data_IF_884279820187
#
_entry.id   IF_884279820187
#
_cell.length_a   1.000
_cell.length_b   1.000
_cell.length_c   1.000
_cell.angle_alpha   90.00
_cell.angle_beta   90.00
_cell.angle_gamma   90.00
#
_symmetry.space_group_name_H-M   'P 1'
#
loop_
_entity.id
_entity.type
_entity.pdbx_description
1 polymer ?
#
# COMPACT_ATOMS: atom_id res chain seq x y z
N UNK A 1 -0.44 24.37 -9.38
CA UNK A 1 0.11 23.02 -8.44
C UNK A 1 1.22 22.49 -9.04
N UNK A 2 1.86 21.93 -8.61
CA UNK A 2 3.33 21.22 -8.91
C UNK A 2 3.02 20.14 -9.97
N UNK A 3 3.80 19.44 -11.13
CA UNK A 3 3.73 18.17 -11.44
C UNK A 3 3.60 17.38 -10.64
N UNK A 4 2.87 16.53 -10.76
CA UNK A 4 2.97 14.96 -10.15
C UNK A 4 4.06 14.10 -10.08
N UNK A 5 4.78 14.10 -11.54
CA UNK A 5 6.15 13.43 -11.76
C UNK A 5 7.17 13.98 -11.20
N UNK A 6 6.95 14.65 -11.15
CA UNK A 6 7.86 15.13 -10.12
C UNK A 6 8.21 15.40 -8.80
N UNK A 7 7.07 14.76 -8.45
CA UNK A 7 6.84 14.72 -6.64
C UNK A 7 7.73 13.44 -6.49
N UNK A 8 8.52 13.76 -5.49
CA UNK A 8 9.75 12.58 -4.61
C UNK A 8 8.76 11.19 -4.20
N UNK A 9 9.45 9.97 -4.05
CA UNK A 9 8.35 9.32 -3.58
C UNK A 9 8.57 9.13 -2.11
N UNK A 10 9.35 10.49 -1.23
CA UNK A 10 9.78 10.46 -0.22
C UNK A 10 9.10 11.72 0.70
N UNK A 11 8.39 12.50 -0.65
CA UNK A 11 7.54 13.66 -0.25
C UNK A 11 6.01 13.37 -0.10
N UNK A 12 5.70 13.99 0.86
CA UNK A 12 4.25 13.88 1.63
C UNK A 12 3.02 15.17 0.56
N UNK A 13 2.38 14.44 -0.02
CA UNK A 13 1.72 15.51 -0.94
C UNK A 13 -0.08 15.53 -0.39
N UNK A 14 0.03 17.14 -0.21
CA UNK A 14 -0.93 17.62 0.23
C UNK A 14 -2.11 17.65 -1.15
N UNK A 15 -3.37 16.81 -0.42
CA UNK A 15 -4.76 16.85 -1.44
C UNK A 15 -5.64 17.97 -0.44
N UNK A 16 -6.93 18.52 -1.24
CA UNK A 16 -8.47 19.04 -0.79
C UNK A 16 -8.75 18.39 0.12
N UNK A 17 -9.66 19.22 1.03
CA UNK A 17 -10.04 18.79 2.70
C UNK A 17 -9.50 18.47 3.44
N UNK A 18 -8.49 18.76 3.78
CA UNK A 18 -7.17 18.27 4.65
C UNK A 18 -6.59 16.64 4.53
N UNK A 19 -6.83 16.21 3.42
CA UNK A 19 -6.66 14.83 3.27
C UNK A 19 -4.73 15.12 2.67
N UNK A 20 -3.91 13.89 3.22
CA UNK A 20 -2.56 13.81 2.49
C UNK A 20 -2.49 12.47 2.19
N UNK A 21 -1.20 12.21 0.95
CA UNK A 21 -0.82 11.40 0.73
C UNK A 21 0.62 11.08 1.48
N UNK A 22 0.85 10.78 2.45
CA UNK A 22 1.85 9.96 3.19
C UNK A 22 2.97 8.92 2.83
N UNK A 23 3.99 9.02 2.58
CA UNK A 23 4.76 8.20 1.81
C UNK A 23 4.71 6.82 2.55
N UNK A 24 4.77 5.62 2.17
CA UNK A 24 5.41 4.68 2.95
C UNK A 24 6.47 3.55 2.53
N UNK A 25 6.59 2.53 2.97
CA UNK A 25 6.23 1.04 2.98
C UNK A 25 5.54 -0.04 3.22
N UNK A 26 4.41 -0.32 3.06
CA UNK A 26 3.69 -1.85 3.50
C UNK A 26 4.68 -2.74 2.80
N UNK A 27 4.77 -4.24 3.89
CA UNK A 27 5.03 -5.42 3.29
C UNK A 27 4.22 -5.96 4.15
N UNK A 28 3.63 -7.08 3.46
CA UNK A 28 2.82 -8.26 4.03
C UNK A 28 3.55 -8.97 4.74
N UNK A 29 3.26 -9.46 5.80
CA UNK A 29 3.88 -11.13 6.76
C UNK A 29 2.93 -12.15 6.88
N UNK A 30 4.05 -13.12 6.78
CA UNK A 30 2.85 -14.18 6.62
C UNK A 30 3.65 -15.07 7.64
N UNK A 31 3.23 -15.95 8.79
CA UNK A 31 3.83 -16.40 9.93
C UNK A 31 3.16 -17.78 9.89
N UNK A 32 4.88 -18.94 9.72
CA UNK A 32 4.76 -20.07 9.73
C UNK A 32 5.37 -20.86 10.76
N UNK A 33 4.69 -21.88 11.64
CA UNK A 33 5.29 -22.60 12.36
C UNK A 33 6.50 -23.44 11.64
N UNK A 34 7.66 -23.39 12.04
CA UNK A 34 8.65 -24.33 11.77
C UNK A 34 8.74 -25.82 11.50
N UNK A 35 7.45 -25.73 13.15
CA UNK A 35 7.38 -27.04 13.49
C UNK A 35 5.68 -27.32 12.98
N UNK A 36 5.61 -28.70 12.41
CA UNK A 36 3.46 -28.54 12.43
C UNK A 36 3.14 -29.02 13.42
N UNK A 37 3.44 -29.29 14.42
CA UNK A 37 2.70 -29.81 15.24
C UNK A 37 2.62 -27.98 17.09
N UNK A 38 2.86 -26.84 15.98
CA UNK A 38 3.00 -26.05 16.83
C UNK A 38 1.24 -26.19 17.25
N UNK A 39 0.61 -26.14 18.29
CA UNK A 39 -0.89 -25.88 17.95
C UNK A 39 -1.01 -24.49 19.41
N UNK A 40 0.00 -24.12 20.20
CA UNK A 40 0.11 -23.16 20.75
C UNK A 40 -0.47 -21.64 19.58
N UNK A 41 -1.13 -20.60 20.56
CA UNK A 41 -1.05 -18.99 19.93
C UNK A 41 0.31 -18.44 19.97
N UNK A 42 0.55 -17.65 18.77
CA UNK A 42 1.90 -16.99 18.95
C UNK A 42 1.76 -15.70 19.53
N UNK A 43 2.59 -15.68 20.55
CA UNK A 43 2.20 -14.31 21.46
C UNK A 43 2.92 -13.10 20.41
N UNK A 44 1.77 -12.49 20.08
CA UNK A 44 1.74 -10.86 19.43
C UNK A 44 2.51 -9.72 19.82
N UNK A 45 2.72 -9.68 21.44
CA UNK A 45 3.45 -8.59 21.74
C UNK A 45 5.05 -8.96 21.51
N UNK A 46 5.44 -10.50 21.87
CA UNK A 46 6.81 -10.66 21.66
C UNK A 46 7.39 -10.86 20.25
N UNK A 47 6.23 -11.65 19.28
CA UNK A 47 6.37 -11.22 17.96
C UNK A 47 6.89 -9.55 17.49
N UNK A 48 5.49 -8.44 17.76
CA UNK A 48 5.87 -7.05 17.33
C UNK A 48 7.11 -6.95 18.11
N UNK A 49 7.65 -6.80 19.19
CA UNK A 49 9.07 -6.59 19.61
C UNK A 49 9.96 -7.24 18.85
N UNK A 50 10.65 -8.38 18.76
CA UNK A 50 11.34 -9.53 17.49
C UNK A 50 11.34 -8.63 16.24
N UNK A 51 10.21 -8.62 15.73
CA UNK A 51 10.62 -7.38 14.64
C UNK A 51 10.62 -6.07 14.69
N UNK A 52 10.31 -5.45 15.64
CA UNK A 52 10.87 -4.12 15.70
C UNK A 52 12.19 -4.09 16.21
N UNK A 53 12.67 -5.11 16.74
CA UNK A 53 14.26 -5.01 17.51
C UNK A 53 15.18 -5.01 15.80
N UNK A 54 14.51 -6.52 15.39
CA UNK A 54 15.24 -6.68 14.19
C UNK A 54 15.61 -5.27 13.10
N UNK A 55 14.60 -4.55 12.63
CA UNK A 55 14.19 -3.46 12.03
C UNK A 55 15.38 -2.23 12.31
N UNK A 56 15.68 -2.56 13.92
CA UNK A 56 16.63 -1.55 14.69
C UNK A 56 18.15 -1.66 14.03
N UNK A 57 18.39 -3.31 14.83
CA UNK A 57 19.58 -3.63 14.78
C UNK A 57 20.35 -4.45 13.54
N UNK A 58 19.42 -5.17 12.54
CA UNK A 58 19.79 -6.04 11.75
C UNK A 58 19.84 -5.30 10.13
N UNK A 59 19.28 -4.57 10.03
CA UNK A 59 19.32 -3.73 8.99
C UNK A 59 20.86 -2.43 8.30
N UNK A 60 20.94 -2.69 7.32
CA UNK A 60 22.01 -1.36 6.90
C UNK A 60 22.02 0.18 7.09
N UNK A 61 20.42 0.32 7.22
CA UNK A 61 19.91 1.36 8.16
C UNK A 61 18.83 1.26 8.90
N UNK A 62 18.93 1.83 10.47
CA UNK A 62 18.42 1.02 11.33
C UNK A 62 16.66 1.97 10.96
N UNK A 63 15.59 1.51 11.00
CA UNK A 63 14.22 1.65 11.03
C UNK A 63 14.06 1.95 12.10
N UNK A 64 13.26 2.99 12.47
CA UNK A 64 12.11 2.94 13.70
C UNK A 64 10.88 2.99 13.24
N UNK A 65 10.03 1.70 13.68
CA UNK A 65 8.86 1.76 13.67
C UNK A 65 7.96 1.89 14.86
N UNK A 66 6.85 2.07 14.65
CA UNK A 66 5.62 2.36 15.81
C UNK A 66 5.12 1.06 16.39
N UNK A 67 4.58 0.85 17.47
CA UNK A 67 3.81 -0.56 17.42
C UNK A 67 2.88 -0.70 16.56
N UNK A 68 2.09 0.66 16.00
CA UNK A 68 0.73 0.61 15.61
C UNK A 68 0.98 0.51 13.75
N UNK A 69 1.89 0.81 13.62
CA UNK A 69 2.69 0.70 12.45
C UNK A 69 2.89 -0.82 12.06
N UNK A 70 2.66 -1.86 12.90
CA UNK A 70 2.85 -3.13 12.91
C UNK A 70 1.46 -3.85 13.34
N UNK A 71 0.51 -4.36 12.38
CA UNK A 71 -0.78 -4.87 12.61
C UNK A 71 -0.30 -6.40 12.74
N UNK A 72 -0.56 -7.31 13.79
CA UNK A 72 -0.28 -8.84 13.35
C UNK A 72 -1.72 -9.37 14.01
N UNK A 73 -2.00 -10.36 13.25
CA UNK A 73 -3.64 -10.94 13.81
C UNK A 73 -3.20 -12.52 13.33
N UNK A 74 -3.59 -12.98 14.17
CA UNK A 74 -3.62 -14.54 14.41
C UNK A 74 -5.08 -15.69 13.92
N UNK A 75 -4.57 -16.57 13.33
CA UNK A 75 -5.61 -17.56 12.87
C UNK A 75 -6.36 -18.08 14.29
N UNK A 76 -7.64 -17.90 14.26
CA UNK A 76 -8.68 -18.46 15.33
C UNK A 76 -8.95 -19.59 15.17
N UNK A 77 -8.66 -20.42 14.57
CA UNK A 77 -9.07 -22.10 13.99
C UNK A 77 -7.71 -23.22 13.93
N UNK A 78 -7.01 -22.71 15.07
CA UNK A 78 -5.64 -23.56 14.74
C UNK A 78 -5.93 -24.98 14.86
N UNK A 79 -6.70 -25.69 15.22
CA UNK A 79 -7.04 -27.19 15.38
C UNK A 79 -7.75 -27.82 13.64
N UNK A 80 -8.49 -26.64 12.45
CA UNK A 80 -8.59 -27.01 11.57
C UNK A 80 -7.78 -26.59 10.72
N UNK A 81 -7.03 -25.95 11.04
CA UNK A 81 -5.51 -26.04 9.65
C UNK A 81 -4.52 -27.22 9.09
N UNK A 82 -4.67 -27.22 8.30
CA UNK A 82 -3.59 -27.70 6.89
C UNK A 82 -1.83 -27.73 7.73
N UNK A 83 -1.67 -28.85 7.40
CA UNK A 83 -0.04 -28.83 7.83
C UNK A 83 0.76 -27.48 7.92
N UNK A 84 0.79 -26.69 6.48
CA UNK A 84 1.42 -26.00 6.04
C UNK A 84 1.10 -24.51 6.11
N UNK A 85 -0.52 -24.35 6.27
CA UNK A 85 -1.03 -23.25 6.62
C UNK A 85 -0.24 -22.12 7.40
N UNK A 86 -0.44 -21.06 7.21
CA UNK A 86 -0.02 -19.75 8.43
C UNK A 86 -0.15 -20.04 9.72
N UNK A 87 0.31 -18.94 10.44
CA UNK A 87 0.05 -19.26 12.23
C UNK A 87 -0.75 -17.75 12.63
N UNK A 88 -0.29 -17.24 11.57
CA UNK A 88 -0.14 -15.36 11.66
C UNK A 88 0.00 -14.37 10.02
N UNK A 89 -0.80 -13.40 10.39
CA UNK A 89 -0.37 -12.49 9.10
C UNK A 89 -0.15 -11.32 9.76
N UNK A 90 0.59 -10.00 9.30
CA UNK A 90 0.27 -9.42 9.72
C UNK A 90 0.77 -8.06 8.50
N UNK A 91 0.46 -7.20 8.39
CA UNK A 91 1.03 -6.29 7.70
C UNK A 91 2.15 -4.91 8.71
N UNK A 92 3.11 -4.77 8.13
CA UNK A 92 4.45 -3.86 8.23
C UNK A 92 4.43 -2.21 7.40
N UNK A 93 4.28 -1.19 8.37
CA UNK A 93 4.03 0.11 7.36
C UNK A 93 5.65 0.58 7.95
N UNK A 94 6.55 0.75 6.99
CA UNK A 94 7.31 1.74 7.32
C UNK A 94 7.41 3.21 6.73
N UNK A 95 6.87 4.51 7.61
CA UNK A 95 7.31 5.61 7.31
C UNK A 95 8.43 6.64 7.43
N UNK A 96 8.98 6.42 8.13
CA UNK A 96 10.20 6.92 8.10
C UNK A 96 10.93 6.46 7.32
N UNK A 97 11.13 7.40 5.86
CA UNK A 97 11.86 7.23 4.76
C UNK A 97 12.73 7.95 4.56
N UNK A 98 12.85 9.44 5.52
CA UNK A 98 13.20 10.90 5.15
C UNK A 98 14.47 10.83 4.96
N UNK A 99 15.35 9.52 5.63
CA UNK A 99 17.11 9.06 5.49
C UNK A 99 17.58 8.92 3.88
N UNK A 100 16.40 8.27 3.29
CA UNK A 100 16.74 8.44 1.51
C UNK A 100 17.06 9.41 0.85
N UNK A 101 15.60 10.24 0.98
CA UNK A 101 16.45 11.90 0.89
C UNK A 101 17.68 12.34 0.96
N UNK A 102 18.23 12.27 -0.24
CA UNK A 102 19.98 12.46 0.02
C UNK A 102 19.77 14.10 -0.02
N UNK A 103 20.17 14.88 1.58
CA UNK A 103 20.39 16.40 1.04
C UNK A 103 21.74 15.89 0.59
N UNK A 104 21.71 16.51 -0.84
CA UNK A 104 22.93 17.54 -1.22
C UNK A 104 22.59 18.76 -1.45
N UNK A 105 23.63 19.20 -1.20
CA UNK A 105 24.05 20.21 -0.67
C UNK A 105 23.10 21.19 -2.71
N UNK A 106 22.49 22.38 -2.10
CA UNK A 106 21.99 23.41 -3.09
C UNK A 106 22.72 23.76 -4.18
N UNK A 107 23.60 23.13 -4.69
CA UNK A 107 24.71 23.46 -5.81
C UNK A 107 24.48 22.78 -6.74
N UNK A 108 23.79 23.00 -7.62
CA UNK A 108 23.58 22.71 -9.52
C UNK A 108 22.02 22.70 -9.94
N UNK A 109 21.90 23.47 -10.48
CA UNK A 109 20.59 23.68 -10.73
C UNK A 109 19.91 22.88 -12.14
N UNK A 110 20.74 22.19 -12.82
CA UNK A 110 20.62 21.52 -13.82
C UNK A 110 19.86 20.15 -14.48
N UNK A 111 19.13 19.33 -13.56
CA UNK A 111 18.43 18.48 -14.02
C UNK A 111 17.45 17.75 -12.22
N UNK A 112 16.39 18.49 -12.22
CA UNK A 112 15.35 18.09 -11.13
C UNK A 112 14.88 16.63 -11.64
N UNK A 113 14.33 16.23 -12.75
CA UNK A 113 13.73 15.08 -13.25
C UNK A 113 14.69 13.78 -13.14
N UNK A 114 16.03 14.17 -13.45
CA UNK A 114 17.34 12.96 -13.10
C UNK A 114 17.79 12.86 -12.06
N UNK A 115 17.40 13.55 -10.32
CA UNK A 115 17.40 13.59 -9.20
C UNK A 115 16.16 12.46 -8.58
N UNK A 116 15.35 13.26 -8.89
CA UNK A 116 13.38 12.43 -8.39
C UNK A 116 14.22 10.83 -9.02
N UNK A 117 14.49 10.69 -10.58
CA UNK A 117 14.32 9.24 -10.98
C UNK A 117 15.83 8.61 -9.79
N UNK A 118 16.56 9.07 -10.01
CA UNK A 118 17.64 8.42 -8.98
C UNK A 118 17.24 8.29 -7.62
N UNK A 119 16.64 8.88 -7.12
CA UNK A 119 15.90 8.88 -6.01
C UNK A 119 14.90 7.58 -5.81
N UNK A 120 13.65 7.77 -6.75
CA UNK A 120 13.19 6.19 -7.01
C UNK A 120 13.35 5.23 -7.30
N UNK A 121 14.52 5.30 -8.11
CA UNK A 121 15.40 3.55 -8.50
C UNK A 121 16.58 3.62 -6.77
N UNK A 122 16.84 4.49 -6.02
CA UNK A 122 17.49 4.36 -4.23
C UNK A 122 15.99 3.62 -3.78
N UNK A 123 14.94 4.20 -4.05
CA UNK A 123 13.65 3.90 -2.65
C UNK A 123 12.99 2.48 -2.96
N UNK A 124 13.37 2.03 -4.22
CA UNK A 124 13.15 0.90 -4.80
C UNK A 124 13.84 -0.34 -4.46
N UNK A 125 15.20 -0.01 -4.82
CA UNK A 125 16.09 -1.06 -3.99
C UNK A 125 16.18 -1.42 -2.79
N UNK A 126 15.94 0.11 -1.76
CA UNK A 126 16.09 -0.51 -0.50
C UNK A 126 15.03 -1.07 -0.13
N UNK A 127 13.74 -0.68 -0.75
CA UNK A 127 12.32 -1.48 -0.43
C UNK A 127 12.70 -3.10 -0.72
N UNK A 128 12.90 -3.34 -1.68
CA UNK A 128 13.56 -5.12 -2.37
C UNK A 128 14.40 -5.38 -1.40
N UNK A 129 15.15 -4.51 -0.97
CA UNK A 129 16.55 -5.08 0.18
C UNK A 129 15.76 -5.23 1.64
N UNK A 130 14.94 -4.64 1.86
CA UNK A 130 14.13 -5.27 3.27
C UNK A 130 13.51 -6.00 3.27
N UNK A 131 12.45 -6.25 2.00
CA UNK A 131 11.48 -7.17 2.43
C UNK A 131 12.76 -8.70 1.73
N UNK A 132 13.69 -8.41 1.17
CA UNK A 132 14.61 -9.92 1.28
C UNK A 132 15.54 -10.25 2.67
N UNK A 133 15.63 -9.18 3.04
CA UNK A 133 16.46 -9.48 4.36
C UNK A 133 15.40 -9.95 5.72
N UNK A 134 14.17 -9.30 5.62
CA UNK A 134 12.49 -10.08 6.28
C UNK A 134 12.45 -11.47 6.14
N UNK A 135 12.45 -11.74 4.66
CA UNK A 135 12.15 -12.83 4.42
C UNK A 135 12.85 -14.27 4.67
N UNK A 136 12.05 -15.30 5.19
CA UNK A 136 13.09 -16.34 5.90
C UNK A 136 13.75 -16.18 6.97
N UNK A 137 13.45 -15.41 8.03
CA UNK A 137 14.11 -15.08 9.10
C UNK A 137 13.14 -16.24 10.07
N UNK A 138 14.01 -16.66 10.78
CA UNK A 138 13.74 -17.60 11.95
C UNK A 138 13.38 -16.90 13.05
N UNK A 139 12.42 -16.97 13.02
CA UNK A 139 12.26 -16.25 14.66
C UNK A 139 12.02 -17.08 16.03
N UNK A 140 12.48 -17.15 17.29
CA UNK A 140 12.31 -17.69 17.95
C UNK A 140 11.34 -17.13 19.41
N UNK A 141 9.85 -17.94 19.58
CA UNK A 141 9.37 -17.29 20.73
C UNK A 141 9.29 -18.25 21.52
N UNK A 142 9.48 -18.06 22.96
CA UNK A 142 9.23 -19.22 23.56
C UNK A 142 9.51 -21.00 23.58
N UNK A 143 10.59 -20.83 22.74
CA UNK A 143 11.62 -21.89 22.66
C UNK A 143 10.76 -22.30 21.23
N UNK A 144 9.72 -22.10 20.28
CA UNK A 144 9.21 -22.13 19.58
C UNK A 144 9.44 -21.82 18.16
N UNK A 145 10.45 -22.40 17.28
CA UNK A 145 10.50 -21.23 15.68
C UNK A 145 9.05 -21.15 15.10
N UNK A 146 9.62 -19.91 14.36
CA UNK A 146 8.84 -19.99 13.50
C UNK A 146 9.54 -18.88 12.16
N UNK A 147 8.80 -19.49 10.80
CA UNK A 147 9.61 -19.15 10.08
C UNK A 147 8.57 -17.77 8.97
N UNK A 148 9.24 -17.00 9.13
CA UNK A 148 8.59 -15.31 8.17
C UNK A 148 8.83 -15.45 6.63
N UNK A 149 7.24 -15.29 5.96
CA UNK A 149 7.88 -14.72 4.84
C UNK A 149 7.20 -13.74 4.62
N UNK A 150 8.05 -12.89 3.63
CA UNK A 150 7.65 -11.22 3.59
C UNK A 150 7.05 -10.62 1.97
N UNK A 151 6.40 -10.32 1.77
CA UNK A 151 5.56 -9.59 0.31
C UNK A 151 5.59 -8.46 0.24
N UNK A 152 6.08 -7.83 -0.82
CA UNK A 152 5.69 -6.66 -1.46
C UNK A 152 3.77 -6.61 -1.93
N UNK A 153 3.19 -5.86 -1.43
CA UNK A 153 1.67 -5.99 -1.91
C UNK A 153 1.95 -5.54 -3.42
N UNK A 154 1.11 -5.98 -4.73
CA UNK A 154 1.28 -5.79 -5.55
C UNK A 154 0.42 -4.52 -6.38
N UNK A 155 -0.54 -3.72 -4.76
CA UNK A 155 -1.20 -2.49 -5.02
C UNK A 155 -0.26 -1.28 -4.98
N UNK A 156 0.77 -1.96 -4.31
CA UNK A 156 2.18 -0.94 -3.62
C UNK A 156 3.14 -1.01 -5.11
N UNK A 157 3.10 -2.00 -6.07
CA UNK A 157 4.35 -2.17 -7.14
C UNK A 157 3.83 -1.62 -8.20
N UNK A 158 3.94 -0.80 -8.26
CA UNK A 158 3.22 0.30 -9.61
C UNK A 158 3.84 -0.46 -11.27
N UNK A 159 5.49 -0.60 -10.95
CA UNK A 159 5.95 -1.05 -12.74
C UNK A 159 5.71 -2.47 -12.48
N UNK A 160 5.48 -3.10 -11.33
CA UNK A 160 5.03 -4.58 -11.80
C UNK A 160 3.43 -4.78 -12.57
N UNK A 161 2.41 -4.26 -11.45
CA UNK A 161 1.11 -3.74 -12.54
C UNK A 161 1.43 -3.08 -13.69
N UNK A 162 2.03 -2.43 -13.96
CA UNK A 162 2.36 -1.39 -15.27
C UNK A 162 2.56 -2.58 -16.07
N UNK A 163 3.60 -3.23 -16.16
CA UNK A 163 4.10 -4.45 -16.44
C UNK A 163 2.71 -4.97 -17.35
N UNK A 164 1.99 -5.84 -16.35
CA UNK A 164 1.07 -6.64 -16.12
C UNK A 164 -0.33 -5.71 -17.29
N UNK A 165 -0.57 -5.02 -16.97
CA UNK A 165 -1.42 -3.91 -17.93
C UNK A 165 -0.85 -3.70 -19.26
N UNK A 166 0.24 -3.53 -19.35
CA UNK A 166 0.68 -3.36 -20.87
C UNK A 166 0.72 -4.56 -21.41
N UNK A 167 1.21 -5.15 -20.99
CA UNK A 167 1.03 -6.97 -21.66
C UNK A 167 -0.26 -7.55 -21.80
N UNK A 168 -1.53 -7.52 -21.21
CA UNK A 168 -2.66 -7.72 -20.91
C UNK A 168 -3.38 -7.29 -22.32
N UNK A 169 -3.07 -6.15 -22.77
CA UNK A 169 -3.31 -5.50 -23.62
C UNK A 169 -2.54 -5.60 -24.96
N UNK A 170 -1.28 -5.66 -25.10
CA UNK A 170 -0.28 -6.42 -25.85
C UNK A 170 -0.78 -7.48 -26.77
N UNK A 171 -1.06 -8.75 -25.75
CA UNK A 171 -1.65 -10.07 -26.10
C UNK A 171 -3.55 -9.67 -26.30
N UNK A 172 -4.16 -8.78 -25.88
CA UNK A 172 -5.45 -8.62 -26.10
C UNK A 172 -5.59 -8.05 -27.88
N UNK A 173 -4.88 -7.84 -28.35
CA UNK A 173 -4.56 -7.06 -29.70
C UNK A 173 -4.29 -7.85 -30.65
N UNK A 174 -4.09 -9.42 -30.63
CA UNK A 174 -3.53 -10.59 -31.23
C UNK A 174 -4.74 -11.03 -31.79
N UNK A 175 -6.09 -10.84 -31.84
CA UNK A 175 -7.64 -11.24 -31.82
C UNK A 175 -8.42 -10.29 -32.89
N UNK A 176 -8.28 -9.99 -33.55
CA UNK A 176 -9.71 -9.41 -34.77
C UNK A 176 -10.52 -7.98 -34.20
N UNK A 177 -10.14 -7.49 -33.26
CA UNK A 177 -10.58 -6.63 -32.51
C UNK A 177 -10.39 -4.86 -33.00
N UNK A 178 -10.98 -4.39 -34.00
CA UNK A 178 -10.53 -3.13 -34.55
C UNK A 178 -11.12 -2.30 -33.33
N UNK A 179 -10.33 -2.74 -32.54
CA UNK A 179 -10.22 -1.37 -30.86
C UNK A 179 -8.62 -0.89 -31.12
N UNK A 180 -8.51 0.62 -31.36
CA UNK A 180 -7.23 1.25 -30.67
C UNK A 180 -6.43 1.23 -29.70
N UNK A 181 -5.42 1.53 -29.79
CA UNK A 181 -4.56 1.19 -28.50
C UNK A 181 -5.53 1.36 -27.41
N UNK A 182 -5.92 0.28 -26.46
CA UNK A 182 -7.13 0.65 -25.22
C UNK A 182 -6.44 0.53 -24.11
N UNK A 183 -6.20 2.38 -23.52
CA UNK A 183 -5.35 2.58 -22.69
C UNK A 183 -6.06 2.40 -21.52
N UNK A 184 -5.52 1.93 -20.19
CA UNK A 184 -6.27 1.74 -18.83
C UNK A 184 -6.19 3.25 -18.24
N UNK A 185 -7.64 3.79 -17.52
CA UNK A 185 -8.00 4.77 -17.77
C UNK A 185 -8.62 4.77 -16.34
N UNK A 186 -8.84 4.05 -15.50
CA UNK A 186 -9.93 3.86 -14.30
C UNK A 186 -9.28 3.01 -13.04
N UNK A 187 -9.43 4.18 -12.03
CA UNK A 187 -8.81 3.36 -10.46
C UNK A 187 -9.51 2.90 -9.92
N UNK A 188 -9.54 2.01 -8.77
CA UNK A 188 -10.54 1.52 -8.47
C UNK A 188 -10.10 1.50 -7.24
N UNK A 189 -10.54 2.30 -5.41
CA UNK A 189 -9.93 2.35 -4.41
C UNK A 189 -10.79 1.55 -4.22
N UNK A 190 -10.37 1.09 -2.92
CA UNK A 190 -11.29 -0.26 -1.87
C UNK A 190 -10.82 0.35 -0.51
N UNK A 191 -11.76 0.25 0.54
CA UNK A 191 -11.52 0.32 1.90
C UNK A 191 -11.41 1.29 2.62
N UNK A 192 -11.62 2.61 1.54
CA UNK A 192 -11.63 3.90 2.08
C UNK A 192 -12.92 4.63 3.02
N UNK A 193 -11.85 5.35 4.31
CA UNK A 193 -13.05 5.80 5.33
C UNK A 193 -14.43 6.67 4.65
N UNK A 194 -15.25 6.71 4.67
CA UNK A 194 -16.61 7.01 3.98
C UNK A 194 -17.14 8.53 4.87
N UNK A 195 -16.56 8.31 5.83
CA UNK A 195 -16.58 10.11 6.27
C UNK A 195 -15.52 10.45 6.00
N UNK A 196 -14.52 10.57 5.49
CA UNK A 196 -13.40 11.21 4.37
C UNK A 196 -14.03 11.99 3.50
N UNK A 197 -14.81 11.50 2.79
CA UNK A 197 -15.03 11.92 1.19
C UNK A 197 -16.96 12.31 1.72
N UNK A 198 -16.94 12.51 2.93
CA UNK A 198 -18.66 13.09 3.64
C UNK A 198 -18.56 14.56 3.46
N UNK A 199 -19.36 15.07 3.18
CA UNK A 199 -20.02 16.48 3.62
C UNK A 199 -20.01 16.61 5.61
N UNK A 200 -19.00 17.61 5.66
CA UNK A 200 -18.69 18.29 7.21
C UNK A 200 -20.59 18.15 7.82
N UNK A 201 -20.18 17.42 8.93
CA UNK A 201 -21.83 17.90 9.67
C UNK A 201 -22.89 17.14 9.04
N UNK A 202 -23.31 16.91 8.01
CA UNK A 202 -24.45 16.97 7.47
C UNK A 202 -24.62 15.26 6.59
N UNK A 203 -23.76 14.55 6.21
CA UNK A 203 -24.10 12.98 6.12
C UNK A 203 -22.20 12.31 6.38
N UNK A 204 -23.12 10.98 6.73
CA UNK A 204 -22.12 9.62 7.04
C UNK A 204 -21.52 9.50 6.03
N UNK A 205 -22.78 9.30 4.77
CA UNK A 205 -22.56 8.61 3.04
C UNK A 205 -21.15 9.51 2.73
N UNK A 206 -20.45 8.79 1.67
CA UNK A 206 -19.64 9.73 1.04
C UNK A 206 -20.33 10.87 -0.24
N UNK A 207 -19.74 11.90 -0.45
CA UNK A 207 -20.29 12.95 -1.26
C UNK A 207 -19.66 12.37 -2.57
N UNK A 208 -20.32 12.35 -3.92
CA UNK A 208 -19.57 12.13 -4.62
C UNK A 208 -18.95 14.00 -5.28
N UNK A 209 -19.69 14.98 -4.84
CA UNK A 209 -18.76 16.20 -5.12
C UNK A 209 -17.87 16.29 -4.42
N UNK A 210 -17.72 15.75 -3.17
CA UNK A 210 -16.42 15.70 -2.44
C UNK A 210 -15.48 15.05 -2.82
N UNK A 211 -16.25 13.86 -3.27
CA UNK A 211 -15.05 12.76 -3.98
C UNK A 211 -14.05 13.15 -4.89
N UNK A 212 -15.21 13.84 -6.15
CA UNK A 212 -14.92 14.43 -7.36
C UNK A 212 -13.52 15.36 -7.31
N UNK A 213 -14.06 17.06 -6.09
CA UNK A 213 -12.82 17.75 -5.86
C UNK A 213 -11.83 17.25 -5.15
N UNK A 214 -12.02 15.93 -4.45
CA UNK A 214 -10.46 15.16 -3.72
C UNK A 214 -9.73 14.84 -5.05
N UNK A 215 -9.90 13.72 -5.58
CA UNK A 215 -9.61 13.58 -7.02
C UNK A 215 -9.67 14.11 -8.03
N UNK A 216 -9.52 15.51 -8.71
CA UNK A 216 -9.57 16.53 -9.17
C UNK A 216 -7.97 17.08 -9.39
N UNK A 217 -7.58 17.02 -8.12
CA UNK A 217 -5.91 17.24 -7.94
C UNK A 217 -5.71 16.33 -8.77
N UNK A 218 -5.84 15.00 -9.08
CA UNK A 218 -4.84 13.83 -9.99
C UNK A 218 -4.74 14.20 -11.77
N UNK A 219 -5.98 14.96 -12.13
CA UNK A 219 -6.29 15.12 -13.14
C UNK A 219 -8.00 15.58 -13.86
N UNK A 220 -7.94 15.32 -15.12
CA UNK A 220 -9.59 15.51 -15.42
C UNK A 220 -9.82 14.38 -15.32
N UNK A 221 -11.19 14.17 -14.34
CA UNK A 221 -12.27 13.33 -14.36
C UNK A 221 -13.08 13.36 -15.35
N UNK A 222 -13.59 11.73 -16.19
CA UNK A 222 -14.57 11.73 -16.98
C UNK A 222 -15.34 10.48 -16.67
N UNK A 223 -15.83 10.33 -15.70
CA UNK A 223 -16.65 9.61 -14.97
C UNK A 223 -16.07 9.36 -13.01
N UNK A 224 -16.68 9.04 -12.61
CA UNK A 224 -17.09 8.80 -10.93
C UNK A 224 -17.81 8.61 -10.36
N UNK A 225 -17.44 7.22 -9.99
CA UNK A 225 -18.87 6.35 -9.02
C UNK A 225 -18.04 6.45 -7.80
N UNK A 226 -18.66 5.93 -6.59
CA UNK A 226 -18.73 6.43 -5.22
C UNK A 226 -19.58 5.13 -4.77
N UNK A 227 -19.70 4.02 -3.82
CA UNK A 227 -20.55 2.79 -3.47
C UNK A 227 -19.80 2.64 -2.23
N UNK A 228 -20.70 1.61 -1.32
CA UNK A 228 -20.31 1.25 0.00
C UNK A 228 -19.63 0.42 -0.98
N UNK A 229 -18.40 -0.53 -0.03
CA UNK A 229 -17.58 -1.41 -0.12
C UNK A 229 -17.93 -2.65 0.00
N UNK A 230 -19.20 -3.25 -0.31
CA UNK A 230 -19.71 -4.41 -0.37
C UNK A 230 -19.60 -5.71 -0.13
N UNK A 231 -18.55 -5.57 -1.49
CA UNK A 231 -17.57 -6.66 -1.97
C UNK A 231 -16.59 -6.43 -1.35
N UNK A 232 -15.77 -5.63 -0.72
CA UNK A 232 -14.24 -5.99 0.20
C UNK A 232 -14.47 -7.41 0.57
N UNK A 233 -15.61 -8.01 1.39
CA UNK A 233 -15.91 -9.49 2.21
C UNK A 233 -15.32 -10.60 1.16
N UNK A 234 -15.39 -10.32 -0.27
CA UNK A 234 -15.52 -11.39 -1.44
C UNK A 234 -14.23 -11.66 -2.03
N UNK A 235 -13.47 -10.35 -2.44
CA UNK A 235 -12.59 -10.19 -2.85
C UNK A 235 -10.89 -10.20 -2.20
N UNK A 236 -10.43 -9.60 -0.96
CA UNK A 236 -9.82 -10.16 0.15
C UNK A 236 -9.90 -11.47 0.88
N UNK A 237 -8.70 -12.13 0.79
CA UNK A 237 -8.40 -12.87 1.92
C UNK A 237 -9.34 -13.04 3.06
N UNK A 238 -9.81 -13.36 4.04
CA UNK A 238 -10.25 -13.39 4.94
C UNK A 238 -9.74 -12.52 6.54
N UNK A 239 -8.25 -12.40 6.09
CA UNK A 239 -7.21 -11.46 6.88
C UNK A 239 -7.45 -10.14 6.83
N UNK A 240 -7.64 -9.44 5.62
CA UNK A 240 -7.42 -8.34 4.72
C UNK A 240 -8.64 -7.64 5.32
N UNK A 241 -9.92 -8.14 5.32
CA UNK A 241 -11.19 -7.80 5.72
C UNK A 241 -10.81 -7.19 7.67
N UNK A 242 -10.47 -8.15 8.06
CA UNK A 242 -10.84 -7.99 9.66
C UNK A 242 -9.62 -6.60 10.04
N UNK A 243 -9.24 -6.04 9.28
CA UNK A 243 -8.44 -4.83 9.78
C UNK A 243 -8.58 -3.72 10.61
N UNK A 244 -9.92 -3.77 11.21
CA UNK A 244 -11.15 -2.49 11.19
C UNK A 244 -12.01 -2.14 9.72
N UNK A 245 -11.55 -3.01 8.76
CA UNK A 245 -12.68 -2.54 7.44
C UNK A 245 -14.17 -2.71 7.71
N UNK A 246 -15.51 -2.24 8.68
CA UNK A 246 -16.38 -2.72 9.28
C UNK A 246 -17.72 -2.03 8.00
N UNK A 247 -18.31 -3.13 6.95
CA UNK A 247 -18.56 -2.69 6.14
C UNK A 247 -19.51 -1.81 6.92
N UNK A 248 -20.05 -1.05 5.77
CA UNK A 248 -20.48 0.27 5.98
C UNK A 248 -19.84 1.62 6.28
N UNK A 249 -18.66 1.46 6.65
CA UNK A 249 -17.70 2.59 7.59
C UNK A 249 -16.98 3.21 6.16
N UNK A 250 -16.90 2.39 5.26
CA UNK A 250 -15.76 2.16 3.82
C UNK A 250 -16.52 2.20 3.07
N UNK A 251 -16.24 2.89 1.95
CA UNK A 251 -16.87 3.03 0.47
C UNK A 251 -15.52 2.73 -0.79
N UNK A 252 -16.37 2.29 -1.51
CA UNK A 252 -15.23 2.21 -2.73
C UNK A 252 -15.35 3.16 -4.03
N UNK A 253 -14.23 3.84 -4.18
CA UNK A 253 -14.15 4.93 -4.97
C UNK A 253 -13.97 4.64 -6.34
N UNK A 254 -14.49 4.72 -7.47
CA UNK A 254 -13.93 4.32 -9.04
C UNK A 254 -13.78 5.58 -9.63
N UNK A 255 -12.60 5.97 -10.07
CA UNK A 255 -11.65 7.06 -10.69
C UNK A 255 -11.93 6.70 -12.01
N UNK A 256 -12.29 6.99 -12.75
CA UNK A 256 -11.92 7.17 -14.51
C UNK A 256 -11.66 8.77 -15.40
N UNK A 257 -10.38 8.63 -15.30
CA UNK A 257 -9.91 9.85 -16.13
C UNK A 257 -10.03 10.08 -17.50
N UNK A 258 -10.00 11.63 -17.69
CA UNK A 258 -9.96 11.88 -19.41
C UNK A 258 -8.78 11.28 -20.10
N UNK A 259 -7.60 11.59 -19.61
CA UNK A 259 -6.04 11.34 -19.69
C UNK A 259 -5.44 10.15 -19.81
N UNK A 260 -4.66 8.95 -20.45
CA UNK A 260 -3.78 8.13 -19.56
C UNK A 260 -2.88 8.88 -18.60
N UNK A 261 -2.34 9.59 -19.14
CA UNK A 261 -1.10 10.10 -18.27
C UNK A 261 -1.32 10.81 -16.78
N UNK A 262 -2.91 11.48 -16.92
CA UNK A 262 -3.61 12.05 -15.44
C UNK A 262 -3.72 9.93 -14.49
N UNK A 263 -3.75 9.59 -15.27
CA UNK A 263 -4.07 7.44 -14.71
C UNK A 263 -2.98 7.38 -14.04
N UNK A 264 -1.65 7.31 -15.44
CA UNK A 264 -0.50 6.26 -15.04
C UNK A 264 -0.25 7.47 -13.83
N UNK A 265 0.04 8.66 -14.21
CA UNK A 265 0.43 9.91 -12.48
C UNK A 265 -0.38 9.86 -11.23
N UNK A 266 -1.65 9.39 -11.03
CA UNK A 266 -2.49 9.42 -10.04
C UNK A 266 -1.93 8.37 -9.14
N UNK A 267 -1.80 7.00 -10.29
CA UNK A 267 -1.59 5.58 -9.85
C UNK A 267 -0.06 5.62 -9.39
N UNK A 268 0.88 6.50 -10.04
CA UNK A 268 1.64 6.00 -9.59
C UNK A 268 2.29 6.90 -8.11
N UNK A 269 1.23 7.61 -7.94
CA UNK A 269 1.77 8.55 -6.82
C UNK A 269 0.76 7.47 -5.97
N UNK A 270 -0.64 7.59 -5.86
CA UNK A 270 -1.18 6.52 -4.60
C UNK A 270 -0.30 5.36 -4.47
N UNK A 271 0.31 4.28 -5.24
CA UNK A 271 1.34 3.19 -4.81
C UNK A 271 2.20 3.30 -4.02
N UNK A 272 2.49 3.05 -3.42
CA UNK A 272 3.51 3.14 -2.08
C UNK A 272 2.70 4.40 -0.67
N UNK A 273 1.71 5.34 -0.93
CA UNK A 273 1.73 6.47 -0.24
C UNK A 273 -0.06 5.75 0.84
N UNK A 274 0.24 6.47 2.02
CA UNK A 274 -1.10 6.32 2.68
C UNK A 274 -1.84 7.91 2.27
N UNK A 275 -3.45 7.41 2.22
CA UNK A 275 -4.19 8.51 2.53
C UNK A 275 -4.27 8.81 4.36
N UNK A 276 -4.25 9.73 4.90
CA UNK A 276 -3.97 10.35 6.05
C UNK A 276 -5.12 11.63 6.20
N UNK A 277 -5.61 11.69 6.95
CA UNK A 277 -6.70 12.70 7.09
C UNK A 277 -5.84 13.60 8.14
N UNK A 278 -5.68 14.96 8.49
CA UNK A 278 -5.65 15.82 9.71
C UNK A 278 -6.82 15.72 10.64
N UNK A 279 -6.74 15.47 11.76
CA UNK A 279 -7.88 14.99 12.88
C UNK A 279 -7.29 16.50 13.19
N UNK A 280 -8.13 17.62 12.81
CA UNK A 280 -8.41 18.50 13.59
C UNK A 280 -9.50 18.48 15.00
#
# INVERSE_FOLDING_TARGET
MRPLETLPPTETLEIENGLSLVPRVKLNLTIHPSLPSVSKPIDEWQLKRALIDFLKTSLSVSVTVPEEDLQIKRLKDLKKRKRDEPVAHGALFIRDIRFLSSKKKIEEVDNEEEDVKELEKKFLEWRSYVAEKMDGIELNLEGVKYNLSVEIPASDDFERMRKDWEESYAFRNRGYSRGGRQEPDTIVLRGVPSRWFAEPRVSSKPSMLVTHTIFSTFGKIRNLNVSEDEDLAKGMDEYELDIGIVSGLHCKIIVQFEKYRDFYNALKVLCGRSLQKDLD
#
